data_IF_440813003488
#
_entry.id   IF_440813003488
#
_cell.length_a   1.000
_cell.length_b   1.000
_cell.length_c   1.000
_cell.angle_alpha   90.00
_cell.angle_beta   90.00
_cell.angle_gamma   90.00
#
_symmetry.space_group_name_H-M   'P 1'
#
loop_
_entity.id
_entity.type
_entity.pdbx_description
1 polymer ?
#
# COMPACT_ATOMS: atom_id res chain seq x y z
N UNK A 1 66.02 20.74 8.97
CA UNK A 1 64.88 22.11 8.40
C UNK A 1 63.99 21.49 7.78
N UNK A 2 62.80 21.02 8.30
CA UNK A 2 61.91 21.89 8.63
C UNK A 2 61.64 22.89 7.94
N UNK A 3 59.72 23.36 7.82
CA UNK A 3 58.93 23.54 8.41
C UNK A 3 57.31 22.95 7.24
N UNK A 4 57.12 22.15 8.23
CA UNK A 4 55.84 21.99 8.48
C UNK A 4 54.87 22.93 8.14
N UNK A 5 53.63 22.90 7.53
CA UNK A 5 52.56 24.44 7.40
C UNK A 5 51.62 23.78 8.75
N UNK A 6 51.48 24.28 9.00
CA UNK A 6 50.33 25.10 10.62
C UNK A 6 49.39 24.01 9.96
N UNK A 7 49.18 22.72 10.83
CA UNK A 7 47.97 22.38 11.17
C UNK A 7 47.04 22.51 12.05
N UNK A 8 47.29 23.89 13.07
CA UNK A 8 46.95 24.08 14.11
C UNK A 8 46.24 25.27 13.99
N UNK A 9 45.60 25.52 13.22
CA UNK A 9 44.99 27.05 13.08
C UNK A 9 43.51 26.73 12.93
N UNK A 10 42.44 26.22 13.05
CA UNK A 10 41.63 25.52 12.63
C UNK A 10 40.68 25.19 13.87
N UNK A 11 41.30 24.81 15.02
CA UNK A 11 40.35 24.07 16.29
C UNK A 11 39.96 25.42 17.34
N UNK A 12 39.81 26.39 16.80
CA UNK A 12 39.74 27.46 17.92
C UNK A 12 38.33 28.04 16.85
N UNK A 13 37.38 27.72 16.81
CA UNK A 13 36.07 28.21 17.16
C UNK A 13 35.14 27.48 18.08
N UNK A 14 34.74 27.76 19.20
CA UNK A 14 34.18 27.26 20.58
C UNK A 14 33.16 26.80 20.02
N UNK A 15 32.92 26.00 19.72
CA UNK A 15 31.22 24.92 20.42
C UNK A 15 31.49 24.57 21.80
N UNK A 16 30.40 25.47 21.92
CA UNK A 16 29.79 25.56 23.75
C UNK A 16 30.03 23.95 24.29
N UNK A 17 30.39 23.56 25.08
CA UNK A 17 30.33 21.82 25.54
C UNK A 17 29.03 21.38 25.99
N UNK A 18 28.59 21.11 25.29
CA UNK A 18 26.86 20.56 25.66
C UNK A 18 26.39 20.13 24.63
N UNK A 19 26.55 20.65 23.49
CA UNK A 19 25.74 20.60 22.51
C UNK A 19 26.18 20.31 20.97
N UNK A 20 27.10 19.56 20.08
CA UNK A 20 27.06 18.91 19.27
C UNK A 20 26.30 18.88 18.08
N UNK A 21 25.25 18.75 18.94
CA UNK A 21 24.76 18.45 17.32
C UNK A 21 24.12 19.08 16.06
N UNK A 22 23.73 20.57 16.69
CA UNK A 22 23.44 21.82 15.35
C UNK A 22 25.08 21.57 14.78
N UNK A 23 26.16 21.99 15.45
CA UNK A 23 27.40 22.12 14.65
C UNK A 23 27.89 21.01 13.57
N UNK A 24 27.52 19.51 14.21
CA UNK A 24 27.44 18.48 13.06
C UNK A 24 26.45 18.61 12.26
N UNK A 25 24.97 18.45 12.05
CA UNK A 25 24.15 19.06 11.35
C UNK A 25 24.60 19.91 10.28
N UNK A 26 25.12 21.10 10.60
CA UNK A 26 25.90 22.31 9.54
C UNK A 26 26.90 21.69 8.66
N UNK A 27 27.79 20.99 9.32
CA UNK A 27 28.93 20.55 8.83
C UNK A 27 28.42 18.97 7.72
N UNK A 28 27.58 18.83 8.04
CA UNK A 28 26.87 17.70 7.16
C UNK A 28 26.01 18.41 5.93
N UNK A 29 25.44 19.22 6.32
CA UNK A 29 24.77 20.13 5.37
C UNK A 29 25.96 21.07 4.32
N UNK A 30 27.14 21.02 4.93
CA UNK A 30 28.14 22.11 4.09
C UNK A 30 28.56 20.87 3.28
N UNK A 31 28.78 19.04 3.47
CA UNK A 31 29.00 18.40 2.67
C UNK A 31 30.75 17.81 3.63
N UNK A 32 30.72 17.75 4.53
CA UNK A 32 31.53 17.87 5.14
C UNK A 32 31.69 16.60 6.49
N UNK A 33 31.25 15.44 5.52
CA UNK A 33 31.05 14.14 6.02
C UNK A 33 32.64 13.22 7.15
N UNK A 34 33.58 13.80 6.53
CA UNK A 34 34.78 13.15 7.10
C UNK A 34 34.93 13.80 8.81
N UNK A 35 34.60 15.21 8.58
CA UNK A 35 34.93 16.31 9.94
C UNK A 35 33.97 15.18 10.51
N UNK A 36 33.09 15.33 10.03
CA UNK A 36 31.53 15.08 11.12
C UNK A 36 31.91 13.51 12.06
N UNK A 37 32.67 12.49 11.09
CA UNK A 37 33.10 11.01 11.34
C UNK A 37 34.50 11.45 12.44
N UNK A 38 35.38 12.33 12.18
CA UNK A 38 36.70 12.59 12.98
C UNK A 38 35.95 12.84 14.19
N UNK A 39 35.28 14.02 14.22
CA UNK A 39 34.84 14.33 15.35
C UNK A 39 33.91 13.36 16.59
N UNK A 40 33.17 12.55 15.43
CA UNK A 40 32.22 11.35 16.44
C UNK A 40 33.12 10.57 16.92
N UNK A 41 34.23 10.00 16.06
CA UNK A 41 35.44 9.06 16.95
C UNK A 41 36.32 9.65 17.77
N UNK A 42 36.81 10.89 17.80
CA UNK A 42 37.52 11.29 18.95
C UNK A 42 36.44 11.50 20.53
N UNK A 43 35.66 11.50 20.00
CA UNK A 43 34.57 11.68 21.44
C UNK A 43 34.01 10.62 22.08
N UNK A 44 33.69 9.95 23.49
CA UNK A 44 33.65 9.04 24.34
C UNK A 44 32.46 8.44 23.48
N UNK A 45 32.45 7.06 23.67
CA UNK A 45 31.68 6.16 22.94
C UNK A 45 30.39 6.27 23.06
N UNK A 46 29.45 6.89 24.17
CA UNK A 46 28.57 7.09 24.67
C UNK A 46 27.90 8.28 23.87
N UNK A 47 28.51 9.22 23.98
CA UNK A 47 28.36 10.32 23.42
C UNK A 47 28.10 10.66 21.89
N UNK A 48 29.53 9.59 21.38
CA UNK A 48 29.56 9.40 19.83
C UNK A 48 28.49 8.69 19.54
N UNK A 49 28.60 7.57 20.00
CA UNK A 49 26.86 6.64 19.39
C UNK A 49 25.38 7.68 19.49
N UNK A 50 25.19 8.08 21.15
CA UNK A 50 23.78 8.84 21.03
C UNK A 50 23.76 9.96 19.97
N UNK A 51 24.60 10.64 19.52
CA UNK A 51 24.64 11.94 18.14
C UNK A 51 24.66 11.19 17.15
N UNK A 52 25.54 9.97 16.83
CA UNK A 52 25.11 9.24 15.60
C UNK A 52 23.53 8.74 15.33
N UNK A 53 22.82 8.30 16.62
CA UNK A 53 21.45 8.30 16.55
C UNK A 53 20.76 9.64 16.32
N UNK A 54 21.61 10.68 17.19
CA UNK A 54 20.53 11.59 16.52
C UNK A 54 20.66 12.29 15.34
N UNK A 55 21.57 12.14 15.01
CA UNK A 55 22.03 12.89 13.39
C UNK A 55 21.35 12.25 12.37
N UNK A 56 21.06 10.78 12.11
CA UNK A 56 20.09 10.14 11.97
C UNK A 56 18.79 10.16 12.11
N UNK A 57 18.77 10.34 12.51
CA UNK A 57 17.02 10.71 13.08
C UNK A 57 16.89 12.00 12.65
N UNK A 58 17.60 12.99 13.04
CA UNK A 58 17.58 14.36 11.85
C UNK A 58 17.15 14.47 10.55
N UNK A 59 17.76 13.42 9.95
CA UNK A 59 17.98 12.80 8.62
C UNK A 59 16.24 12.30 8.37
N UNK A 60 15.63 11.96 8.77
CA UNK A 60 14.30 11.03 8.57
C UNK A 60 13.05 12.75 8.10
N UNK A 61 12.95 12.00 6.97
CA UNK A 61 11.69 12.76 6.29
C UNK A 61 11.62 12.72 4.59
N UNK A 62 11.27 13.64 3.92
CA UNK A 62 11.17 12.98 2.48
C UNK A 62 11.87 13.43 1.60
N UNK A 63 12.98 13.96 1.87
CA UNK A 63 14.06 14.75 1.00
C UNK A 63 14.95 13.67 0.54
N UNK A 64 15.83 13.29 -0.21
CA UNK A 64 16.96 12.81 -0.53
C UNK A 64 17.98 13.43 -0.25
N UNK A 65 18.89 13.26 0.66
CA UNK A 65 20.04 14.26 0.29
C UNK A 65 21.24 13.59 -0.95
N UNK A 66 22.15 14.10 -0.67
CA UNK A 66 23.25 14.00 -1.90
C UNK A 66 24.17 13.09 -1.60
N UNK A 67 24.98 12.75 -2.67
CA UNK A 67 25.27 11.17 -2.82
C UNK A 67 26.93 11.33 -1.02
N UNK A 68 27.56 11.99 -1.19
CA UNK A 68 28.52 12.05 0.13
C UNK A 68 27.93 11.48 1.12
N UNK A 69 26.49 12.47 1.83
CA UNK A 69 25.96 12.37 2.76
C UNK A 69 25.46 10.51 2.74
N UNK A 70 24.66 10.22 1.45
CA UNK A 70 24.43 8.77 1.37
C UNK A 70 25.47 7.83 1.70
N UNK A 71 26.53 8.14 1.51
CA UNK A 71 27.87 7.41 1.30
C UNK A 71 28.32 6.99 2.96
N UNK A 72 27.91 8.36 3.63
CA UNK A 72 28.52 8.26 4.92
C UNK A 72 27.32 7.85 5.79
N UNK A 73 26.08 7.56 5.05
CA UNK A 73 24.97 6.89 6.30
C UNK A 73 24.70 5.33 5.49
N UNK A 74 25.78 4.96 4.50
CA UNK A 74 26.44 3.67 4.31
C UNK A 74 26.87 3.00 5.30
N UNK A 75 27.99 3.97 5.55
CA UNK A 75 29.04 3.58 6.55
C UNK A 75 28.69 3.39 7.81
N UNK A 76 27.59 3.87 8.27
CA UNK A 76 27.20 4.16 9.56
C UNK A 76 26.26 2.42 9.67
N UNK A 77 25.33 2.49 8.47
CA UNK A 77 24.56 0.82 8.54
C UNK A 77 25.88 -0.24 8.46
N UNK A 78 26.83 -0.42 8.87
CA UNK A 78 27.22 -1.47 8.42
C UNK A 78 28.20 -1.90 10.18
N UNK A 79 28.15 -0.52 10.58
CA UNK A 79 29.08 -0.80 11.72
C UNK A 79 28.35 -1.42 13.25
N UNK A 80 28.89 -1.81 13.83
CA UNK A 80 28.09 -2.69 15.17
C UNK A 80 28.12 -1.52 16.52
N UNK A 81 27.35 -1.22 16.69
CA UNK A 81 26.94 -0.85 18.14
C UNK A 81 28.02 -1.35 19.67
N UNK A 82 28.47 -0.48 20.49
CA UNK A 82 29.45 -0.43 21.20
C UNK A 82 28.65 -1.17 22.75
N UNK A 83 27.63 -0.12 22.61
CA UNK A 83 26.96 0.16 23.91
C UNK A 83 25.70 -0.87 24.37
N UNK A 84 25.49 -1.86 25.02
CA UNK A 84 24.52 -2.80 25.25
C UNK A 84 23.63 -2.63 26.54
N UNK A 85 22.77 -2.41 26.16
CA UNK A 85 21.45 -2.72 27.57
C UNK A 85 21.11 -4.11 27.78
N UNK A 86 21.33 -4.79 28.77
CA UNK A 86 20.60 -6.23 29.16
C UNK A 86 19.20 -5.57 29.74
N UNK A 87 18.45 -6.64 28.78
CA UNK A 87 17.42 -6.86 29.39
C UNK A 87 16.77 -8.28 29.42
N UNK A 88 16.07 -8.67 30.74
CA UNK A 88 15.63 -9.95 31.08
C UNK A 88 13.94 -9.88 30.51
N UNK A 89 13.69 -10.61 29.82
CA UNK A 89 12.01 -10.69 29.73
C UNK A 89 11.93 -12.23 29.01
N UNK A 90 10.67 -12.79 29.86
CA UNK A 90 10.32 -14.09 29.55
C UNK A 90 11.38 -15.00 30.11
N UNK A 91 12.10 -14.64 31.18
CA UNK A 91 13.46 -16.04 32.13
C UNK A 91 14.27 -15.99 30.94
N UNK A 92 14.83 -14.74 29.95
CA UNK A 92 15.93 -15.00 29.14
C UNK A 92 16.46 -13.66 29.09
N UNK A 93 17.78 -13.75 29.34
CA UNK A 93 18.71 -12.41 29.10
C UNK A 93 18.92 -12.00 27.58
N UNK A 94 18.40 -10.74 27.43
CA UNK A 94 18.52 -9.84 25.86
C UNK A 94 19.23 -9.16 26.07
N UNK A 95 20.41 -9.22 25.24
CA UNK A 95 21.44 -7.84 25.11
C UNK A 95 20.81 -7.00 23.80
N UNK A 96 20.87 -5.93 23.69
CA UNK A 96 20.22 -5.01 22.77
C UNK A 96 21.30 -3.38 22.76
N UNK A 97 21.67 -3.02 21.13
CA UNK A 97 22.23 -1.91 21.49
C UNK A 97 21.52 -0.57 22.57
N UNK A 98 22.16 0.13 22.98
CA UNK A 98 21.26 1.50 24.16
C UNK A 98 21.20 2.25 22.43
N UNK A 99 21.76 2.35 21.72
CA UNK A 99 21.74 3.44 20.62
C UNK A 99 21.58 2.28 19.17
N UNK A 100 20.63 1.98 18.40
CA UNK A 100 20.21 1.14 17.52
C UNK A 100 20.88 2.02 15.87
N UNK A 101 22.08 2.82 15.92
CA UNK A 101 22.09 3.72 15.14
C UNK A 101 22.44 2.75 13.11
N UNK A 102 22.88 1.89 13.82
CA UNK A 102 23.16 0.69 12.25
C UNK A 102 21.62 0.88 11.60
N UNK A 103 20.92 0.37 12.44
CA UNK A 103 19.71 0.12 11.98
C UNK A 103 18.33 1.16 11.37
N UNK A 104 18.96 2.09 12.11
CA UNK A 104 18.46 3.63 11.53
C UNK A 104 18.87 3.77 10.35
N UNK A 105 20.01 3.54 10.24
CA UNK A 105 20.78 4.41 9.15
C UNK A 105 20.44 3.66 7.68
N UNK A 106 20.11 2.17 8.25
CA UNK A 106 19.29 1.04 7.07
C UNK A 106 17.90 1.35 6.62
N UNK A 107 17.07 1.95 8.15
CA UNK A 107 16.06 2.41 7.18
C UNK A 107 16.19 3.83 6.58
N UNK A 108 16.66 4.71 7.04
CA UNK A 108 16.94 5.56 5.91
C UNK A 108 17.32 4.93 4.33
N UNK A 109 18.30 4.40 4.29
CA UNK A 109 18.45 3.72 3.41
C UNK A 109 17.65 3.32 2.37
N UNK A 110 16.82 2.53 3.30
CA UNK A 110 15.65 2.29 2.07
C UNK A 110 14.74 2.90 2.07
N UNK A 111 14.26 4.18 2.69
CA UNK A 111 13.63 4.92 2.76
C UNK A 111 13.89 6.02 1.62
N UNK A 112 15.45 6.12 1.11
CA UNK A 112 15.91 7.01 -0.49
C UNK A 112 15.62 6.23 -1.27
N UNK A 113 15.71 5.09 -1.10
CA UNK A 113 15.62 4.01 -2.40
C UNK A 113 14.24 3.82 -3.05
N UNK A 114 13.05 4.26 -2.00
CA UNK A 114 11.77 4.14 -2.04
C UNK A 114 11.65 5.71 -2.92
N UNK A 115 12.16 6.62 -2.59
CA UNK A 115 12.44 8.04 -2.95
C UNK A 115 13.05 7.73 -4.82
N UNK A 116 13.98 7.46 -4.63
CA UNK A 116 14.73 6.80 -5.92
C UNK A 116 13.45 6.03 -7.11
N UNK A 117 13.37 4.89 -6.35
CA UNK A 117 12.09 4.42 -7.08
C UNK A 117 10.85 5.73 -7.60
N UNK A 118 10.45 5.79 -6.90
CA UNK A 118 9.21 7.03 -6.91
C UNK A 118 9.28 8.10 -7.96
N UNK A 119 10.42 8.60 -8.16
CA UNK A 119 10.79 10.32 -9.10
C UNK A 119 10.95 9.75 -10.18
N UNK A 120 11.69 8.27 -10.40
CA UNK A 120 12.28 7.53 -11.55
C UNK A 120 10.77 7.03 -12.49
N UNK A 121 10.07 6.36 -11.50
CA UNK A 121 8.65 5.69 -11.76
C UNK A 121 8.08 7.42 -12.35
N UNK A 122 8.04 7.96 -11.72
CA UNK A 122 7.45 9.70 -12.42
C UNK A 122 7.74 9.66 -13.15
N UNK A 123 8.99 10.19 -13.47
CA UNK A 123 9.93 10.58 -14.83
C UNK A 123 9.40 9.47 -16.25
N UNK A 124 9.83 8.30 -15.88
CA UNK A 124 8.70 6.96 -16.88
C UNK A 124 6.88 7.23 -16.82
N UNK A 125 6.88 7.36 -16.39
CA UNK A 125 5.01 7.88 -16.73
C UNK A 125 4.91 8.95 -17.21
N UNK A 126 5.87 9.98 -16.97
CA UNK A 126 5.07 11.23 -17.11
C UNK A 126 5.36 11.13 -18.84
N UNK A 127 6.37 10.18 -19.73
CA UNK A 127 6.82 10.17 -20.63
C UNK A 127 6.15 9.09 -21.46
N UNK A 128 5.13 8.22 -20.55
CA UNK A 128 4.48 6.93 -20.93
C UNK A 128 5.67 5.50 -21.65
N UNK A 129 6.46 5.52 -20.79
CA UNK A 129 7.58 4.57 -21.15
C UNK A 129 7.98 3.55 -20.03
N UNK A 130 6.50 3.87 -18.92
CA UNK A 130 6.50 2.26 -17.53
C UNK A 130 6.23 1.19 -18.40
N UNK A 131 6.96 0.12 -17.85
CA UNK A 131 6.49 -1.16 -18.30
C UNK A 131 6.71 -1.92 -16.82
N UNK A 132 5.30 -2.31 -17.07
CA UNK A 132 4.31 -3.34 -15.43
C UNK A 132 5.98 -4.64 -15.45
N UNK A 133 6.50 -5.20 -16.10
CA UNK A 133 6.82 -6.43 -16.38
C UNK A 133 8.70 -6.06 -15.86
N UNK A 134 8.45 -4.74 -15.78
CA UNK A 134 10.20 -4.39 -15.70
C UNK A 134 10.09 -4.57 -14.17
N UNK A 135 9.11 -4.40 -13.00
CA UNK A 135 8.53 -4.64 -11.75
C UNK A 135 8.31 -5.89 -11.18
N UNK A 136 7.45 -6.62 -12.12
CA UNK A 136 6.51 -7.68 -11.51
C UNK A 136 7.33 -9.33 -11.70
N UNK A 137 8.27 -9.34 -11.72
CA UNK A 137 9.51 -10.57 -11.90
C UNK A 137 9.47 -11.49 -11.14
N UNK A 138 9.55 -12.49 -10.65
CA UNK A 138 9.37 -13.46 -9.75
C UNK A 138 10.83 -13.88 -9.09
N UNK A 139 11.94 -13.22 -9.03
CA UNK A 139 12.87 -13.13 -8.48
C UNK A 139 13.39 -11.51 -8.14
N UNK A 140 12.27 -10.70 -7.84
CA UNK A 140 12.75 -9.55 -7.18
C UNK A 140 12.30 -9.42 -5.34
N UNK A 141 13.10 -9.35 -4.87
CA UNK A 141 13.20 -9.69 -3.80
C UNK A 141 12.57 -8.10 -3.28
N UNK A 142 12.71 -6.91 -4.02
CA UNK A 142 12.04 -5.89 -3.48
C UNK A 142 10.79 -5.20 -3.95
N UNK A 143 10.02 -5.96 -4.54
CA UNK A 143 8.53 -5.82 -5.62
C UNK A 143 7.54 -5.15 -4.42
N UNK A 144 7.38 -5.47 -3.57
CA UNK A 144 6.34 -4.67 -2.65
C UNK A 144 7.04 -2.80 -2.27
N UNK A 145 8.25 -2.78 -2.29
CA UNK A 145 8.85 -1.65 -1.84
C UNK A 145 8.58 -0.84 -3.17
N UNK A 146 9.15 -1.72 -4.20
CA UNK A 146 8.76 -0.96 -5.60
C UNK A 146 7.52 -1.08 -6.11
N UNK A 147 6.66 -1.37 -5.75
CA UNK A 147 5.09 -1.55 -5.63
C UNK A 147 4.69 -0.07 -4.85
N UNK A 148 5.37 -0.17 -3.46
CA UNK A 148 4.95 1.04 -2.63
C UNK A 148 4.86 2.21 -3.81
N UNK A 149 6.69 2.96 -4.23
CA UNK A 149 7.01 3.63 -4.36
C UNK A 149 6.13 3.84 -6.11
N UNK A 150 5.65 2.92 -6.78
CA UNK A 150 4.70 2.64 -7.82
C UNK A 150 3.66 3.38 -7.84
N UNK A 151 2.60 3.34 -6.73
CA UNK A 151 1.62 3.42 -5.99
C UNK A 151 1.82 4.99 -5.70
N UNK A 152 2.95 5.66 -5.24
CA UNK A 152 2.88 7.44 -5.01
C UNK A 152 3.00 7.97 -6.33
N UNK A 153 3.88 7.11 -7.29
CA UNK A 153 4.39 7.90 -8.73
C UNK A 153 2.93 8.17 -9.42
N UNK A 154 2.32 6.84 -9.33
CA UNK A 154 0.49 6.95 -9.88
C UNK A 154 -0.26 8.22 -9.99
N UNK A 155 -0.35 8.70 -8.43
CA UNK A 155 -0.68 9.85 -7.64
C UNK A 155 -0.93 11.61 -8.91
N UNK A 156 0.64 11.50 -9.32
CA UNK A 156 0.47 12.83 -10.58
C UNK A 156 0.81 11.86 -11.87
N UNK A 157 0.62 10.57 -12.54
CA UNK A 157 0.80 10.08 -13.57
C UNK A 157 -0.91 10.77 -14.41
N UNK A 158 -0.04 10.89 -15.55
CA UNK A 158 -1.08 10.98 -16.77
C UNK A 158 -2.26 10.22 -16.76
N UNK A 159 -3.68 10.54 -16.67
CA UNK A 159 -4.96 9.52 -17.04
C UNK A 159 -4.98 8.75 -18.13
N UNK A 160 -4.42 9.11 -18.72
CA UNK A 160 -4.09 8.62 -20.45
C UNK A 160 -3.38 7.45 -19.87
N UNK A 161 -1.97 7.40 -19.27
CA UNK A 161 -1.07 6.32 -18.78
C UNK A 161 -1.55 5.28 -17.82
N UNK A 162 -2.44 5.84 -16.77
CA UNK A 162 -3.08 4.78 -15.84
C UNK A 162 -4.51 4.17 -16.81
N UNK A 163 -4.93 4.71 -17.97
CA UNK A 163 -5.50 3.84 -18.60
C UNK A 163 -5.29 3.22 -18.81
N UNK A 164 -3.80 3.00 -19.75
CA UNK A 164 -2.75 2.50 -20.43
C UNK A 164 -2.63 1.02 -19.59
N UNK A 165 -1.83 1.11 -18.58
CA UNK A 165 -1.57 0.43 -17.25
C UNK A 165 -2.76 -0.65 -16.90
N UNK A 166 -4.04 0.11 -16.86
CA UNK A 166 -5.05 -0.68 -16.16
C UNK A 166 -5.31 -1.69 -17.38
N UNK A 167 -5.27 -1.17 -18.41
CA UNK A 167 -5.46 -2.04 -19.66
C UNK A 167 -4.42 -3.69 -19.97
N UNK A 168 -3.13 -2.80 -19.60
CA UNK A 168 -1.59 -3.59 -19.72
C UNK A 168 -2.26 -4.61 -18.64
N UNK A 169 -2.81 -4.56 -17.07
CA UNK A 169 -2.68 -5.15 -16.08
C UNK A 169 -3.80 -6.54 -16.35
N UNK A 170 -4.79 -6.15 -16.92
CA UNK A 170 -5.84 -6.76 -17.10
C UNK A 170 -5.73 -7.75 -18.03
N UNK A 171 -4.94 -7.55 -18.88
CA UNK A 171 -4.34 -8.16 -20.60
C UNK A 171 -3.10 -9.40 -20.09
N UNK A 172 -2.50 -8.90 -18.89
CA UNK A 172 -1.19 -9.71 -19.14
C UNK A 172 -1.18 -10.35 -17.69
N UNK A 173 -1.02 -11.48 -17.82
CA UNK A 173 -0.68 -12.68 -16.83
C UNK A 173 0.51 -12.35 -15.33
N UNK A 174 0.38 -10.93 -14.92
CA UNK A 174 1.75 -10.36 -14.05
C UNK A 174 1.22 -11.32 -12.60
N UNK A 175 2.59 -11.61 -12.35
CA UNK A 175 2.45 -11.70 -10.54
C UNK A 175 2.74 -11.06 -9.98
N UNK A 176 1.86 -10.36 -9.06
CA UNK A 176 1.55 -9.67 -8.36
C UNK A 176 1.79 -9.65 -6.71
N UNK A 177 2.38 -9.51 -5.64
CA UNK A 177 2.73 -10.00 -4.35
C UNK A 177 0.84 -9.33 -3.30
N UNK A 178 0.55 -8.11 -4.08
CA UNK A 178 -1.02 -8.40 -3.88
C UNK A 178 -1.91 -7.61 -4.68
N UNK A 179 -3.10 -7.10 -4.27
CA UNK A 179 -4.10 -6.86 -5.23
C UNK A 179 -4.37 -5.25 -5.07
N UNK A 180 -3.15 -4.44 -4.27
CA UNK A 180 -3.11 -3.06 -4.58
C UNK A 180 -3.30 -2.12 -5.29
N UNK A 181 -2.45 -2.92 -6.32
CA UNK A 181 -2.29 -1.95 -7.65
C UNK A 181 -3.35 -2.02 -8.77
N UNK A 182 -3.70 -3.41 -8.11
CA UNK A 182 -4.87 -3.71 -9.14
C UNK A 182 -6.60 -2.48 -8.82
N UNK A 183 -6.09 -2.29 -7.10
CA UNK A 183 -7.46 -1.59 -6.82
C UNK A 183 -7.38 -0.20 -7.08
N UNK A 184 -5.66 0.42 -6.68
CA UNK A 184 -6.11 1.93 -7.08
C UNK A 184 -5.75 2.30 -8.93
N UNK A 185 -5.87 1.64 -9.48
CA UNK A 185 -5.96 1.32 -10.97
C UNK A 185 -7.49 1.97 -11.23
N UNK A 186 -8.36 0.16 -10.78
CA UNK A 186 -9.34 0.38 -10.81
C UNK A 186 -10.32 1.44 -10.17
N UNK A 187 -9.91 2.29 -9.27
CA UNK A 187 -10.72 3.50 -8.65
C UNK A 187 -10.26 4.85 -9.13
N UNK A 188 -9.40 4.56 -10.49
CA UNK A 188 -8.96 6.10 -11.07
C UNK A 188 -9.85 5.15 -12.79
N UNK A 189 -9.95 4.55 -13.20
CA UNK A 189 -10.26 4.22 -14.38
C UNK A 189 -11.44 3.33 -14.29
N UNK A 190 -12.01 2.57 -13.93
CA UNK A 190 -13.04 1.52 -13.77
C UNK A 190 -12.86 0.78 -14.43
N UNK A 191 -11.89 0.39 -15.47
CA UNK A 191 -11.67 -0.73 -16.18
C UNK A 191 -12.10 -1.97 -16.07
N UNK A 192 -12.97 -1.87 -17.02
CA UNK A 192 -14.34 -3.55 -16.82
C UNK A 192 -13.26 -4.84 -17.02
N UNK A 193 -12.08 -4.80 -17.78
CA UNK A 193 -11.54 -6.05 -18.11
C UNK A 193 -10.62 -6.00 -16.82
N UNK A 194 -9.83 -5.18 -16.46
CA UNK A 194 -9.12 -5.39 -15.23
C UNK A 194 -9.92 -5.87 -13.71
N UNK A 195 -11.23 -5.58 -13.40
CA UNK A 195 -12.66 -5.74 -12.79
C UNK A 195 -12.35 -7.65 -12.84
N UNK A 196 -12.58 -7.88 -14.48
CA UNK A 196 -12.46 -9.30 -14.69
C UNK A 196 -11.11 -10.14 -14.52
N UNK A 197 -10.40 -9.46 -14.72
CA UNK A 197 -8.95 -10.25 -14.38
C UNK A 197 -9.02 -10.33 -12.89
N UNK A 198 -9.20 -9.40 -11.96
CA UNK A 198 -8.93 -9.12 -10.58
C UNK A 198 -9.77 -10.32 -9.74
N UNK A 199 -10.72 -10.94 -9.98
CA UNK A 199 -11.64 -11.83 -9.45
C UNK A 199 -11.19 -13.17 -9.89
N UNK A 200 -10.45 -13.51 -10.73
CA UNK A 200 -9.53 -14.47 -11.02
C UNK A 200 -8.02 -14.79 -10.02
N UNK A 201 -7.77 -13.77 -9.63
CA UNK A 201 -6.58 -13.57 -8.56
C UNK A 201 -7.36 -14.35 -6.92
N UNK A 202 -5.73 -14.58 -6.28
CA UNK A 202 -6.28 -14.63 -5.17
C UNK A 202 -6.89 -13.36 -4.38
N UNK A 203 -8.01 -13.77 -3.72
CA UNK A 203 -8.52 -12.45 -2.54
C UNK A 203 -7.96 -12.44 -1.56
N UNK A 204 -7.65 -11.06 -1.48
CA UNK A 204 -6.99 -9.89 -0.73
C UNK A 204 -8.01 -8.94 -0.01
N UNK A 205 -7.74 -8.41 0.85
CA UNK A 205 -8.29 -7.07 1.89
C UNK A 205 -8.98 -5.98 0.11
N UNK A 206 -7.87 -5.64 -0.86
CA UNK A 206 -7.89 -4.85 -1.93
C UNK A 206 -9.26 -5.48 -2.76
N UNK A 207 -9.32 -6.68 -2.89
CA UNK A 207 -10.24 -7.28 -3.59
C UNK A 207 -11.66 -7.11 -2.99
N UNK A 208 -11.87 -7.23 -1.81
CA UNK A 208 -13.18 -7.15 -1.49
C UNK A 208 -13.45 -5.44 -0.77
N UNK A 209 -12.45 -4.65 -0.59
CA UNK A 209 -12.81 -3.54 -1.30
C UNK A 209 -12.71 -3.02 -2.53
N UNK A 210 -12.43 -3.57 -3.54
CA UNK A 210 -12.72 -3.58 -5.19
C UNK A 210 -14.62 -3.65 -5.83
N UNK A 211 -14.90 -4.03 -4.66
CA UNK A 211 -16.86 -4.58 -4.80
C UNK A 211 -17.12 -3.54 -4.91
N UNK A 212 -16.77 -2.44 -4.32
CA UNK A 212 -17.79 -1.16 -4.00
C UNK A 212 -17.69 -0.48 -5.20
N UNK A 213 -16.45 -0.35 -5.50
CA UNK A 213 -15.74 0.30 -7.01
C UNK A 213 -16.85 -0.03 -7.88
N UNK A 214 -17.56 -1.18 -7.93
CA UNK A 214 -18.62 -1.54 -9.28
C UNK A 214 -19.94 -0.37 -9.05
N UNK A 215 -20.03 -0.38 -8.30
CA UNK A 215 -20.95 0.50 -7.67
C UNK A 215 -21.04 2.04 -8.70
N UNK A 216 -19.96 2.28 -7.92
CA UNK A 216 -19.04 3.95 -8.24
C UNK A 216 -19.19 3.79 -10.21
N UNK A 217 -18.78 2.73 -10.66
CA UNK A 217 -18.10 2.89 -12.00
C UNK A 217 -19.21 2.70 -13.07
N UNK A 218 -20.60 1.63 -12.55
CA UNK A 218 -21.36 0.72 -13.70
C UNK A 218 -22.90 1.08 -12.90
N UNK A 219 -23.73 0.75 -13.26
CA UNK A 219 -24.75 0.72 -13.23
C UNK A 219 -25.86 -0.15 -13.78
N UNK A 220 -27.14 -0.74 -13.71
CA UNK A 220 -28.12 -1.83 -13.80
C UNK A 220 -27.19 -2.41 -14.32
N UNK A 221 -26.90 -3.60 -15.92
CA UNK A 221 -26.85 -4.15 -15.98
C UNK A 221 -25.38 -4.96 -15.89
N UNK A 222 -24.60 -3.67 -16.43
CA UNK A 222 -23.34 -3.82 -16.61
C UNK A 222 -22.60 -4.25 -14.72
N UNK A 223 -23.07 -3.35 -14.26
CA UNK A 223 -22.42 -3.44 -12.47
C UNK A 223 -22.97 -5.17 -12.28
N UNK A 224 -24.54 -5.80 -12.62
CA UNK A 224 -24.79 -6.97 -12.17
C UNK A 224 -23.90 -8.02 -13.02
N UNK A 225 -23.66 -8.08 -13.92
CA UNK A 225 -22.92 -8.90 -14.34
C UNK A 225 -21.42 -8.96 -13.75
N UNK A 226 -20.45 -7.59 -13.42
CA UNK A 226 -19.50 -7.65 -12.83
C UNK A 226 -19.54 -7.96 -11.36
N UNK A 227 -20.62 -8.06 -10.61
CA UNK A 227 -20.98 -8.19 -9.42
C UNK A 227 -21.65 -9.65 -9.51
N UNK A 228 -22.14 -10.59 -9.86
CA UNK A 228 -21.81 -12.08 -10.70
C UNK A 228 -20.95 -12.33 -11.10
N UNK A 229 -20.03 -12.03 -11.83
CA UNK A 229 -18.54 -12.77 -11.69
C UNK A 229 -17.94 -13.15 -10.75
N UNK A 230 -17.97 -11.90 -9.65
CA UNK A 230 -17.32 -12.15 -8.14
C UNK A 230 -17.66 -12.78 -7.41
N UNK A 231 -19.09 -13.30 -7.61
CA UNK A 231 -20.17 -13.64 -6.97
C UNK A 231 -19.94 -15.31 -7.13
N UNK A 232 -19.38 -15.64 -8.15
CA UNK A 232 -18.80 -16.92 -8.32
C UNK A 232 -17.78 -17.54 -7.90
N UNK A 233 -17.01 -16.85 -7.17
CA UNK A 233 -15.97 -17.05 -6.42
C UNK A 233 -15.93 -17.65 -5.07
N UNK A 234 -15.75 -18.56 -4.39
CA UNK A 234 -16.21 -19.02 -3.39
C UNK A 234 -16.59 -17.64 -2.04
N UNK A 235 -14.87 -17.25 -2.86
CA UNK A 235 -13.92 -15.99 -1.29
C UNK A 235 -14.76 -14.61 -1.47
N UNK A 236 -15.38 -14.36 -2.35
CA UNK A 236 -16.25 -12.93 -2.87
C UNK A 236 -17.50 -13.04 -2.98
N UNK A 237 -18.60 -14.13 -2.58
CA UNK A 237 -19.13 -14.43 -3.06
C UNK A 237 -20.36 -13.61 -1.99
N UNK A 238 -20.10 -13.69 -0.42
CA UNK A 238 -20.87 -12.79 0.19
C UNK A 238 -21.02 -11.25 0.09
N UNK A 239 -19.93 -10.95 0.26
CA UNK A 239 -19.55 -9.26 -0.45
C UNK A 239 -20.35 -8.84 -1.32
N UNK A 240 -20.35 -9.87 -2.70
CA UNK A 240 -20.23 -9.74 -3.95
C UNK A 240 -22.04 -10.01 -4.23
N UNK A 241 -22.60 -10.62 -3.14
CA UNK A 241 -24.36 -10.79 -2.57
C UNK A 241 -25.15 -9.89 -2.09
N UNK A 242 -24.55 -9.15 -1.53
CA UNK A 242 -24.96 -8.17 -0.38
C UNK A 242 -24.47 -7.20 -1.22
N UNK A 243 -23.66 -6.43 -2.29
CA UNK A 243 -23.37 -5.43 -3.32
C UNK A 243 -24.49 -5.71 -4.57
N UNK A 244 -24.54 -7.05 -4.78
CA UNK A 244 -25.99 -7.15 -6.01
C UNK A 244 -27.47 -6.66 -5.45
N UNK A 245 -27.55 -6.69 -3.70
CA UNK A 245 -28.65 -6.48 -3.35
C UNK A 245 -28.14 -5.19 -3.30
N UNK A 246 -28.00 -4.23 -3.31
CA UNK A 246 -27.71 -2.68 -3.25
C UNK A 246 -28.07 -2.26 -4.86
N UNK A 247 -27.99 -2.74 -5.52
CA UNK A 247 -28.34 -2.42 -7.12
C UNK A 247 -29.64 -2.29 -7.63
N UNK A 248 -29.85 -1.37 -8.00
CA UNK A 248 -31.65 -0.69 -8.59
C UNK A 248 -31.24 -0.29 -9.93
N UNK A 249 -31.93 -0.63 -11.27
CA UNK A 249 -33.11 -2.04 -10.96
C UNK A 249 -32.07 -2.98 -10.30
N UNK A 250 -32.64 -4.17 -10.34
CA UNK A 250 -32.29 -5.42 -10.63
C UNK A 250 -31.91 -5.95 -11.32
N UNK A 251 -30.73 -6.30 -12.52
CA UNK A 251 -30.88 -6.93 -13.66
C UNK A 251 -31.30 -8.54 -13.61
N UNK A 252 -31.98 -8.80 -14.91
CA UNK A 252 -32.82 -9.96 -15.25
C UNK A 252 -31.74 -10.80 -15.14
N UNK A 253 -30.35 -11.14 -15.69
CA UNK A 253 -29.73 -11.97 -15.38
C UNK A 253 -29.24 -12.57 -13.76
N UNK A 254 -29.18 -11.18 -12.92
CA UNK A 254 -29.03 -11.38 -11.46
C UNK A 254 -30.39 -12.02 -11.05
N UNK A 255 -31.52 -11.60 -11.34
CA UNK A 255 -32.73 -12.37 -11.04
C UNK A 255 -32.59 -13.92 -11.07
N UNK A 256 -32.30 -14.16 -12.42
CA UNK A 256 -32.43 -15.37 -13.02
C UNK A 256 -30.97 -16.13 -11.70
N UNK A 257 -29.96 -15.66 -12.19
CA UNK A 257 -28.93 -16.46 -11.24
C UNK A 257 -29.48 -16.75 -9.60
N UNK A 258 -30.00 -15.75 -9.02
CA UNK A 258 -30.08 -15.78 -7.67
C UNK A 258 -31.68 -16.77 -7.60
N UNK A 259 -32.15 -17.40 -8.26
CA UNK A 259 -33.42 -18.05 -9.08
C UNK A 259 -32.93 -19.39 -8.75
N UNK A 260 -31.44 -19.36 -9.72
CA UNK A 260 -30.91 -21.06 -9.82
C UNK A 260 -30.28 -20.92 -8.58
N UNK A 261 -29.61 -20.24 -8.08
CA UNK A 261 -28.49 -20.66 -6.68
C UNK A 261 -29.60 -20.58 -5.47
N UNK A 262 -31.21 -20.11 -5.78
CA UNK A 262 -32.02 -20.14 -4.39
C UNK A 262 -32.79 -21.13 -4.46
N UNK A 263 -33.00 -21.61 -5.54
CA UNK A 263 -33.99 -22.48 -6.21
C UNK A 263 -35.40 -22.41 -5.91
N UNK A 264 -35.48 -20.90 -6.20
CA UNK A 264 -36.96 -20.37 -5.84
C UNK A 264 -37.92 -20.27 -6.94
N UNK A 265 -38.40 -21.20 -7.03
CA UNK A 265 -39.44 -21.92 -8.24
C UNK A 265 -40.76 -20.24 -7.99
N UNK A 266 -41.62 -19.89 -9.01
CA UNK A 266 -42.44 -19.15 -9.14
C UNK A 266 -43.44 -18.83 -7.67
N UNK A 267 -43.32 -19.47 -6.86
CA UNK A 267 -44.02 -19.23 -5.61
C UNK A 267 -42.92 -19.43 -4.81
N UNK A 268 -41.72 -18.45 -4.29
CA UNK A 268 -41.31 -17.95 -3.14
C UNK A 268 -40.92 -18.67 -1.83
N UNK A 269 -40.59 -20.04 -1.74
CA UNK A 269 -39.76 -21.39 -1.24
C UNK A 269 -38.38 -21.51 -1.47
N UNK A 270 -37.25 -21.33 -1.35
CA UNK A 270 -36.33 -21.93 -1.05
C UNK A 270 -35.37 -21.86 -0.35
N UNK A 271 -35.33 -21.82 0.95
CA UNK A 271 -34.47 -21.09 2.33
C UNK A 271 -33.60 -22.06 2.77
N UNK A 272 -33.81 -23.33 2.18
CA UNK A 272 -33.05 -24.57 3.10
C UNK A 272 -31.73 -24.99 2.24
N UNK A 273 -31.04 -24.23 0.92
CA UNK A 273 -29.67 -24.73 0.74
C UNK A 273 -28.73 -23.45 0.80
N UNK A 274 -29.37 -21.93 1.95
CA UNK A 274 -28.56 -21.09 2.29
C UNK A 274 -28.25 -21.63 3.65
N UNK A 275 -28.64 -22.39 4.15
CA UNK A 275 -28.61 -22.55 5.64
C UNK A 275 -27.45 -23.96 6.05
N UNK A 276 -26.90 -24.37 4.89
CA UNK A 276 -25.62 -24.75 5.82
C UNK A 276 -24.41 -23.87 6.00
N UNK A 277 -23.51 -23.94 7.15
CA UNK A 277 -22.95 -23.09 7.71
C UNK A 277 -21.91 -23.03 6.83
N UNK A 278 -22.35 -21.71 6.56
CA UNK A 278 -21.57 -20.45 6.10
C UNK A 278 -22.26 -19.21 7.21
N UNK A 279 -20.91 -18.37 7.40
CA UNK A 279 -21.05 -17.74 8.87
C UNK A 279 -22.08 -16.86 8.68
N UNK A 280 -22.78 -16.37 7.68
CA UNK A 280 -24.15 -15.40 7.00
C UNK A 280 -25.04 -15.57 6.71
N UNK A 281 -25.92 -16.43 7.78
CA UNK A 281 -26.75 -17.28 6.78
C UNK A 281 -28.33 -15.57 6.73
N UNK A 282 -27.70 -14.68 8.02
CA UNK A 282 -28.92 -14.15 8.32
C UNK A 282 -28.84 -12.75 7.25
N UNK A 283 -28.17 -12.53 6.66
CA UNK A 283 -27.92 -11.52 5.48
C UNK A 283 -28.53 -11.58 4.19
N UNK A 284 -28.46 -13.12 3.88
CA UNK A 284 -28.95 -13.66 2.22
C UNK A 284 -30.65 -13.75 3.05
N UNK A 285 -30.71 -14.10 4.27
CA UNK A 285 -32.70 -13.72 4.38
C UNK A 285 -33.00 -12.62 4.45
N UNK A 286 -32.17 -11.32 4.34
CA UNK A 286 -32.79 -9.85 4.73
C UNK A 286 -32.95 -10.01 3.03
N UNK A 287 -31.80 -10.13 2.19
CA UNK A 287 -32.18 -10.43 0.58
C UNK A 287 -33.29 -11.00 -0.14
N UNK A 288 -33.49 -12.15 0.73
CA UNK A 288 -34.46 -13.07 0.21
C UNK A 288 -35.93 -12.52 0.45
N UNK A 289 -35.74 -12.03 1.69
CA UNK A 289 -37.29 -11.21 2.09
C UNK A 289 -37.64 -9.93 1.40
N UNK A 290 -37.05 -8.79 1.17
CA UNK A 290 -36.76 -7.69 0.17
C UNK A 290 -37.07 -8.73 -1.01
N UNK A 291 -36.34 -9.45 -1.88
CA UNK A 291 -36.87 -9.63 -2.90
C UNK A 291 -38.02 -10.40 -3.49
N UNK A 292 -38.94 -10.92 -2.23
CA UNK A 292 -40.40 -11.09 -1.93
C UNK A 292 -41.09 -9.63 -2.14
N UNK A 293 -40.63 -8.84 -1.38
CA UNK A 293 -41.78 -7.74 -1.84
C UNK A 293 -41.73 -6.77 -2.63
N UNK A 294 -40.69 -6.80 -3.36
CA UNK A 294 -40.55 -6.05 -4.85
C UNK A 294 -41.37 -7.03 -5.73
N UNK A 295 -41.44 -8.23 -5.86
CA UNK A 295 -42.50 -9.22 -6.64
C UNK A 295 -44.11 -8.93 -6.12
N UNK A 296 -44.23 -8.36 -5.09
CA UNK A 296 -45.81 -8.11 -4.52
C UNK A 296 -46.22 -6.89 -5.50
N UNK A 297 -47.17 -6.67 -6.84
CA UNK A 297 -47.79 -6.06 -7.37
C UNK A 297 -48.45 -4.48 -6.38
N UNK A 298 -47.69 -3.67 -7.12
CA UNK A 298 -48.00 -2.21 -6.00
C UNK A 298 -50.22 -2.02 -5.96
N UNK A 299 -50.89 -2.13 -5.06
CA UNK A 299 -51.82 -2.95 -4.60
C UNK A 299 -52.80 -1.25 -5.98
N UNK A 300 -53.41 -1.31 -7.10
CA UNK A 300 -54.00 -0.64 -8.01
C UNK A 300 -54.73 0.35 -7.03
N UNK A 301 -54.55 1.30 -6.90
CA UNK A 301 -55.61 2.34 -6.28
C UNK A 301 -57.24 2.04 -6.80
N UNK A 302 -57.67 1.46 -5.71
CA UNK A 302 -58.93 1.48 -6.24
C UNK A 302 -59.77 3.16 -6.41
N UNK A 303 -60.10 3.00 -7.65
CA UNK A 303 -60.93 4.30 -7.52
C UNK A 303 -62.07 4.60 -6.63
N UNK A 304 -62.89 5.03 -6.56
CA UNK A 304 -63.73 5.45 -5.64
C UNK A 304 -65.00 6.08 -6.62
N UNK A 305 -65.65 5.03 -7.01
CA UNK A 305 -67.00 5.33 -7.50
C UNK A 305 -67.90 6.31 -6.96
N UNK A 306 -68.42 6.89 -7.60
CA UNK A 306 -69.52 7.96 -7.35
C UNK A 306 -70.86 7.22 -8.03
N UNK A 307 -72.05 7.30 -7.55
CA UNK A 307 -73.07 8.91 -7.51
C UNK A 307 -72.95 9.00 -6.02
#
# INVERSE_FOLDING_TARGET
MLWLISLTAMAEDAAVPGNHLPYLQERLALGQEEAVESLLTSLPVEQGERLRWLLLGAMEGNSRPAAPTRDWVAQQAERVPLLLEEQTRDGFLISRPRYDYPARARYLQHAWRQLDWQAQYEAELAVGRFELRSLYRLNNAEVERQQAALLAALDEAPPAEVSRLATELAQEALYLPDNRLAYDLLARTGNRALFLALWRRPVDESSLQALSLVSRFYQGHEAGHLLLAAAQVPSLNSQAMLALGTLRPLPDAVRHYLKQELGIGDNGVALAKLLQPRAESLQLILLADRLLQEQKPRPAHAEPGRP
#
